data_IF_296592342182
#
_entry.id   IF_296592342182
#
_cell.length_a   1.000
_cell.length_b   1.000
_cell.length_c   1.000
_cell.angle_alpha   90.00
_cell.angle_beta   90.00
_cell.angle_gamma   90.00
#
_symmetry.space_group_name_H-M   'P 1'
#
loop_
_entity.id
_entity.type
_entity.pdbx_description
1 polymer ?
#
# COMPACT_ATOMS: atom_id res chain seq x y z
N UNK A 1 5.18 7.95 -4.15
CA UNK A 1 4.28 6.27 -4.28
C UNK A 1 5.60 5.35 -3.86
N UNK A 2 6.77 5.13 -4.75
CA UNK A 2 7.60 4.87 -4.86
C UNK A 2 8.52 4.13 -3.56
N UNK A 3 8.72 4.91 -2.83
CA UNK A 3 8.74 4.93 -0.87
C UNK A 3 7.98 3.72 -0.63
N UNK A 4 7.06 3.72 -0.91
CA UNK A 4 6.15 2.03 -0.35
C UNK A 4 6.46 0.85 -0.63
N UNK A 5 7.21 0.88 -1.57
CA UNK A 5 7.47 -0.43 -2.24
C UNK A 5 8.08 -1.34 -1.27
N UNK A 6 9.44 -1.06 -0.38
CA UNK A 6 10.33 -1.74 0.62
C UNK A 6 9.50 -1.90 1.85
N UNK A 7 8.30 -0.88 2.42
CA UNK A 7 7.50 -1.41 3.28
C UNK A 7 6.36 -2.92 2.79
N UNK A 8 5.93 -2.79 1.61
CA UNK A 8 5.66 -3.95 1.15
C UNK A 8 6.39 -5.21 1.07
N UNK A 9 8.01 -5.27 0.41
CA UNK A 9 8.90 -6.32 0.47
C UNK A 9 9.05 -7.00 1.70
N UNK A 10 9.09 -5.54 3.06
CA UNK A 10 9.76 -6.10 4.48
C UNK A 10 8.36 -7.45 5.07
N UNK A 11 7.39 -6.82 4.62
CA UNK A 11 6.23 -8.17 5.12
C UNK A 11 6.03 -9.45 4.49
N UNK A 12 6.26 -9.14 3.14
CA UNK A 12 6.75 -10.43 2.54
C UNK A 12 7.44 -11.53 3.15
N UNK A 13 8.97 -10.68 3.46
CA UNK A 13 10.45 -11.80 3.48
C UNK A 13 10.27 -11.68 4.85
N UNK A 14 9.14 -11.28 5.78
CA UNK A 14 9.14 -11.16 6.77
C UNK A 14 8.44 -12.73 7.13
N UNK A 15 7.13 -12.78 6.65
CA UNK A 15 6.11 -13.37 6.36
C UNK A 15 6.92 -15.13 5.73
N UNK A 16 7.74 -14.55 5.11
CA UNK A 16 8.49 -16.23 4.64
C UNK A 16 9.58 -16.82 5.08
N UNK A 17 10.48 -15.25 6.06
CA UNK A 17 11.13 -16.07 7.10
C UNK A 17 10.95 -16.57 8.04
N UNK A 18 9.67 -16.65 8.68
CA UNK A 18 8.81 -17.26 9.81
C UNK A 18 8.46 -18.43 9.66
N UNK A 19 7.74 -18.59 7.84
CA UNK A 19 7.46 -19.62 7.75
C UNK A 19 8.55 -21.41 7.54
N UNK A 20 9.85 -20.56 7.35
CA UNK A 20 10.75 -20.98 6.52
C UNK A 20 10.67 -21.30 4.74
N UNK A 21 10.05 -20.56 3.82
CA UNK A 21 9.50 -20.70 2.65
C UNK A 21 11.17 -20.63 1.80
N UNK A 22 10.93 -21.01 0.59
CA UNK A 22 12.08 -20.77 -0.55
C UNK A 22 11.47 -19.26 -1.07
N UNK A 23 12.90 -18.88 -1.60
CA UNK A 23 12.80 -17.65 -2.64
C UNK A 23 12.46 -18.23 -3.98
N UNK A 24 11.04 -18.89 -4.17
CA UNK A 24 10.42 -19.94 -5.58
C UNK A 24 9.77 -18.59 -6.41
N UNK A 25 9.62 -19.08 -7.88
CA UNK A 25 8.76 -18.48 -8.13
C UNK A 25 7.16 -18.21 -8.25
N UNK A 26 6.93 -18.27 -7.24
CA UNK A 26 5.68 -17.98 -6.59
C UNK A 26 5.62 -17.08 -5.30
N UNK A 27 6.85 -17.13 -4.62
CA UNK A 27 7.72 -15.85 -4.02
C UNK A 27 7.49 -14.53 -4.87
N UNK A 28 8.12 -14.48 -5.86
CA UNK A 28 8.53 -13.97 -7.07
C UNK A 28 7.06 -13.07 -7.76
N UNK A 29 6.27 -13.91 -8.01
CA UNK A 29 5.23 -13.42 -8.57
C UNK A 29 3.58 -12.93 -7.29
N UNK A 30 3.98 -13.75 -5.97
CA UNK A 30 3.36 -12.61 -4.93
C UNK A 30 4.08 -11.46 -4.49
N UNK A 31 5.40 -10.97 -4.67
CA UNK A 31 6.19 -10.33 -4.32
C UNK A 31 6.18 -8.71 -5.47
N UNK A 32 5.66 -8.90 -6.65
CA UNK A 32 4.94 -8.36 -7.66
C UNK A 32 4.06 -7.68 -7.65
N UNK A 33 2.82 -8.75 -6.64
CA UNK A 33 1.67 -8.55 -7.08
C UNK A 33 1.60 -7.42 -5.52
N UNK A 34 1.94 -7.93 -4.27
CA UNK A 34 2.39 -6.87 -3.41
C UNK A 34 2.49 -5.74 -3.60
N UNK A 35 3.48 -5.10 -4.39
CA UNK A 35 4.13 -4.59 -4.90
C UNK A 35 2.84 -3.11 -5.57
N UNK A 36 2.07 -4.09 -6.27
CA UNK A 36 1.27 -3.51 -7.29
C UNK A 36 0.43 -2.98 -6.41
N UNK A 37 -0.01 -3.89 -5.31
CA UNK A 37 -1.65 -3.36 -4.67
C UNK A 37 -1.04 -2.39 -3.51
N UNK A 38 0.28 -2.13 -3.65
CA UNK A 38 1.03 -1.02 -2.18
C UNK A 38 1.12 0.39 -2.98
N UNK A 39 1.55 0.24 -4.12
CA UNK A 39 2.08 0.97 -5.34
C UNK A 39 0.45 1.47 -5.26
N UNK A 40 -0.97 0.88 -5.79
CA UNK A 40 -2.30 1.49 -6.32
C UNK A 40 -2.80 2.17 -5.04
N UNK A 41 -2.82 1.41 -3.35
CA UNK A 41 -3.06 2.45 -2.19
C UNK A 41 -2.53 3.94 -1.95
N UNK A 42 -1.00 3.92 -2.09
CA UNK A 42 -0.57 5.29 -1.90
C UNK A 42 -0.62 6.07 -3.51
N UNK A 43 -1.02 5.33 -4.67
CA UNK A 43 -1.19 6.28 -5.92
C UNK A 43 -2.83 7.19 -5.07
N UNK A 44 -3.14 6.23 -4.73
CA UNK A 44 -4.67 6.82 -4.00
C UNK A 44 -5.18 7.82 -3.23
N UNK A 45 -3.84 7.85 -2.19
CA UNK A 45 -3.66 8.60 -1.56
C UNK A 45 -3.18 10.21 -1.69
N UNK A 46 -1.90 9.79 -2.61
CA UNK A 46 -0.86 10.80 -2.99
C UNK A 46 -2.24 11.88 -4.04
N UNK A 47 -2.80 11.34 -5.08
CA UNK A 47 -3.54 11.65 -5.76
C UNK A 47 -4.37 12.72 -4.99
N UNK A 48 -5.27 12.14 -3.96
CA UNK A 48 -6.38 12.57 -3.67
C UNK A 48 -5.66 13.90 -2.66
N UNK A 49 -4.55 13.28 -2.32
CA UNK A 49 -3.94 14.79 -1.14
C UNK A 49 -3.65 15.98 -2.01
N UNK A 50 -2.69 15.89 -3.55
CA UNK A 50 -2.55 16.75 -4.21
C UNK A 50 -3.80 17.35 -5.21
N UNK A 51 -4.79 16.85 -5.21
CA UNK A 51 -6.22 17.33 -5.51
C UNK A 51 -7.10 18.22 -4.67
N UNK A 52 -6.83 17.83 -2.97
CA UNK A 52 -7.28 19.22 -1.94
C UNK A 52 -6.32 20.02 -1.74
N UNK A 53 -4.83 19.67 -2.26
CA UNK A 53 -3.77 21.19 -2.33
C UNK A 53 -4.58 21.86 -3.70
N UNK A 54 -4.75 21.46 -4.57
CA UNK A 54 -5.06 22.25 -5.84
C UNK A 54 -6.51 23.01 -5.81
N UNK A 55 -6.75 22.46 -4.31
CA UNK A 55 -8.41 23.29 -4.31
C UNK A 55 -8.27 24.41 -3.24
N UNK A 56 -6.91 24.46 -2.63
CA UNK A 56 -6.50 25.35 -1.99
C UNK A 56 -6.27 25.25 -0.31
N UNK A 57 -6.43 23.53 0.05
CA UNK A 57 -5.70 23.53 1.04
C UNK A 57 -4.25 23.40 1.69
N UNK A 58 -3.59 23.52 2.66
CA UNK A 58 -2.28 23.45 3.33
C UNK A 58 -2.11 22.30 2.66
N UNK A 59 -0.51 21.83 2.84
CA UNK A 59 0.12 20.23 2.01
C UNK A 59 0.00 19.59 3.69
N UNK A 60 -0.42 20.23 4.27
CA UNK A 60 -0.22 19.05 6.04
C UNK A 60 -1.78 18.68 5.83
N UNK A 61 -2.81 19.96 5.64
CA UNK A 61 -4.22 19.45 5.93
C UNK A 61 -4.99 18.89 4.61
N UNK A 62 -4.22 19.05 3.25
CA UNK A 62 -4.29 17.97 2.97
C UNK A 62 -3.88 16.29 2.49
N UNK A 63 -2.98 16.39 3.05
CA UNK A 63 -2.63 15.34 3.45
C UNK A 63 -3.72 14.22 4.39
N UNK A 64 -3.21 14.77 5.34
CA UNK A 64 -4.18 14.22 6.96
C UNK A 64 -5.64 13.79 6.11
N UNK A 65 -6.34 14.62 6.02
CA UNK A 65 -7.85 14.36 4.91
C UNK A 65 -7.86 13.62 3.86
N UNK A 66 -6.95 13.45 2.75
CA UNK A 66 -6.96 12.67 1.80
C UNK A 66 -6.69 11.07 2.64
N UNK A 67 -5.79 10.88 3.94
CA UNK A 67 -5.40 9.69 4.46
C UNK A 67 -7.01 9.63 5.14
N UNK A 68 -7.60 10.14 5.90
CA UNK A 68 -9.06 9.69 6.33
C UNK A 68 -9.57 9.21 5.53
N UNK A 69 -10.12 9.77 4.37
CA UNK A 69 -11.14 9.72 3.54
C UNK A 69 -10.88 8.11 3.13
N UNK A 70 -9.51 8.23 2.35
CA UNK A 70 -8.98 6.82 2.00
C UNK A 70 -8.92 5.97 3.19
N UNK A 71 -8.91 6.01 4.29
CA UNK A 71 -8.50 4.92 5.48
C UNK A 71 -9.65 3.63 5.66
N UNK A 72 -10.94 4.05 5.54
CA UNK A 72 -11.77 2.96 5.70
C UNK A 72 -11.48 2.26 4.21
N UNK A 73 -11.80 2.77 2.59
CA UNK A 73 -11.38 1.83 1.61
C UNK A 73 -9.99 0.79 1.47
N UNK A 74 -8.75 1.62 2.21
CA UNK A 74 -7.44 0.92 2.20
C UNK A 74 -7.46 -0.23 3.06
N UNK A 75 -8.06 -0.21 4.67
CA UNK A 75 -8.23 -1.11 5.10
C UNK A 75 -9.26 -2.30 4.61
N UNK A 76 -10.18 -1.91 4.29
CA UNK A 76 -11.07 -2.63 3.42
C UNK A 76 -10.52 -3.84 2.34
N UNK A 77 -9.90 -3.32 1.52
CA UNK A 77 -8.98 -3.88 0.17
C UNK A 77 -8.07 -4.50 0.38
N UNK A 78 -6.64 -4.26 2.19
CA UNK A 78 -5.82 -4.80 2.72
C UNK A 78 -6.74 -6.02 3.43
N UNK A 79 -7.35 -6.07 4.38
CA UNK A 79 -8.23 -6.82 4.84
C UNK A 79 -8.54 -7.92 4.38
N UNK A 80 -9.12 -7.76 2.62
CA UNK A 80 -9.60 -8.23 1.85
C UNK A 80 -8.77 -9.39 0.96
N UNK A 81 -8.16 -8.43 0.77
CA UNK A 81 -6.82 -9.31 0.11
C UNK A 81 -5.76 -10.29 1.25
N UNK A 82 -5.59 -9.91 2.34
CA UNK A 82 -4.55 -10.57 3.37
C UNK A 82 -5.67 -11.81 4.00
N UNK A 83 -6.83 -12.27 3.94
CA UNK A 83 -7.73 -12.69 4.08
C UNK A 83 -8.11 -13.57 3.09
N UNK A 84 -8.00 -13.24 1.79
CA UNK A 84 -8.63 -14.28 1.14
C UNK A 84 -7.82 -15.28 0.68
N UNK A 85 -6.11 -14.71 -0.08
CA UNK A 85 -5.44 -15.84 0.69
C UNK A 85 -4.89 -16.82 1.40
#
# INVERSE_FOLDING_TARGET
VILVVPLGLLGVVLATLLRNYSNDVYFQIGLVTVIGLSAKNAILIVEFAKDLQAEGKGLIEAALEAAHLRFRPIIMTSLAFGLGV
#
